data_IF_090913586829
#
_entry.id   IF_090913586829
#
_cell.length_a   1.000
_cell.length_b   1.000
_cell.length_c   1.000
_cell.angle_alpha   90.00
_cell.angle_beta   90.00
_cell.angle_gamma   90.00
#
_symmetry.space_group_name_H-M   'P 1'
#
loop_
_entity.id
_entity.type
_entity.pdbx_description
1 polymer ?
#
# COMPACT_ATOMS: atom_id res chain seq x y z
N UNK A 1 13.64 10.41 -22.02
CA UNK A 1 14.01 8.89 -22.12
C UNK A 1 13.93 8.67 -23.82
N UNK A 2 15.21 7.97 -24.48
CA UNK A 2 14.93 7.63 -26.12
C UNK A 2 13.77 6.86 -25.59
N UNK A 3 12.64 6.63 -26.77
CA UNK A 3 12.17 5.10 -26.96
C UNK A 3 12.81 3.90 -27.27
N UNK A 4 14.26 3.46 -27.40
CA UNK A 4 14.99 2.41 -27.23
C UNK A 4 14.87 2.40 -26.04
N UNK A 5 15.42 3.11 -25.02
CA UNK A 5 15.92 3.08 -23.96
C UNK A 5 14.45 2.54 -22.49
N UNK A 6 13.21 3.11 -23.38
CA UNK A 6 11.84 2.54 -22.67
C UNK A 6 11.90 1.07 -23.20
N UNK A 7 12.09 0.41 -24.51
CA UNK A 7 11.85 -0.52 -25.06
C UNK A 7 12.93 -1.54 -24.67
N UNK A 8 14.18 -1.20 -24.26
CA UNK A 8 14.93 -2.03 -23.50
C UNK A 8 14.77 -2.33 -21.55
N UNK A 9 13.72 -1.34 -21.04
CA UNK A 9 13.37 -1.62 -20.02
C UNK A 9 12.59 -2.26 -19.68
N UNK A 10 11.78 -2.37 -20.76
CA UNK A 10 10.34 -3.11 -21.07
C UNK A 10 10.52 -4.88 -21.62
N UNK A 11 11.32 -4.88 -22.32
CA UNK A 11 12.38 -6.21 -22.45
C UNK A 11 13.30 -6.99 -21.68
N UNK A 12 13.67 -6.22 -20.48
CA UNK A 12 14.62 -6.68 -18.81
C UNK A 12 13.27 -7.07 -18.06
N UNK A 13 12.19 -6.26 -17.83
CA UNK A 13 10.93 -7.48 -17.63
C UNK A 13 10.88 -8.39 -17.88
N UNK A 14 10.80 -8.76 -19.23
CA UNK A 14 10.41 -10.62 -20.01
C UNK A 14 11.30 -11.78 -19.61
N UNK A 15 12.89 -11.31 -19.23
CA UNK A 15 14.15 -12.45 -18.95
C UNK A 15 14.60 -13.01 -17.45
N UNK A 16 13.92 -12.17 -16.56
CA UNK A 16 14.26 -12.36 -15.05
C UNK A 16 12.94 -13.56 -14.60
N UNK A 17 13.51 -14.69 -13.94
CA UNK A 17 12.78 -15.54 -13.39
C UNK A 17 11.86 -14.82 -12.47
N UNK A 18 10.46 -14.07 -12.99
CA UNK A 18 9.95 -13.65 -12.57
C UNK A 18 9.31 -14.37 -11.08
N UNK A 19 9.30 -13.26 -9.78
CA UNK A 19 8.62 -13.22 -8.71
C UNK A 19 7.03 -13.32 -9.06
N UNK A 20 6.79 -14.58 -9.55
CA UNK A 20 5.27 -14.40 -9.65
C UNK A 20 4.88 -15.41 -8.45
N UNK A 21 3.14 -15.15 -8.22
CA UNK A 21 2.42 -15.59 -7.49
C UNK A 21 2.40 -17.22 -7.68
N UNK A 22 2.23 -17.94 -6.81
CA UNK A 22 2.46 -20.03 -7.37
C UNK A 22 1.34 -20.14 -8.07
N UNK A 23 -0.03 -18.96 -7.44
CA UNK A 23 -1.32 -19.23 -8.41
C UNK A 23 -2.03 -17.75 -8.75
N UNK A 24 -2.38 -18.35 -9.49
CA UNK A 24 -3.61 -16.76 -9.71
C UNK A 24 -5.07 -17.22 -9.21
N UNK A 25 -5.26 -17.74 -8.80
CA UNK A 25 -6.18 -18.19 -8.75
C UNK A 25 -7.23 -17.13 -7.31
N UNK A 26 -8.12 -17.03 -7.32
CA UNK A 26 -8.55 -15.77 -6.52
C UNK A 26 -8.95 -16.75 -4.91
N UNK A 27 -8.13 -16.39 -3.63
CA UNK A 27 -9.06 -16.83 -2.30
C UNK A 27 -9.98 -16.87 -2.35
N UNK A 28 -10.73 -17.47 -1.77
CA UNK A 28 -12.09 -18.01 -1.32
C UNK A 28 -12.05 -17.98 0.12
N UNK A 29 -13.43 -17.25 0.60
CA UNK A 29 -13.79 -17.43 1.89
C UNK A 29 -13.91 -18.69 2.47
N UNK A 30 -14.02 -18.75 3.84
CA UNK A 30 -13.92 -19.64 4.14
C UNK A 30 -14.99 -19.98 5.30
N UNK A 31 -15.05 -18.85 5.99
CA UNK A 31 -16.29 -18.22 7.24
C UNK A 31 -15.30 -18.28 8.45
N UNK A 32 -14.02 -18.57 8.79
CA UNK A 32 -13.13 -18.68 10.13
C UNK A 32 -13.78 -17.43 10.92
N UNK A 33 -13.44 -16.42 10.28
CA UNK A 33 -13.65 -14.73 11.07
C UNK A 33 -14.97 -14.58 11.65
N UNK A 34 -15.99 -15.51 11.11
CA UNK A 34 -17.45 -15.28 11.32
C UNK A 34 -18.23 -14.86 12.66
N UNK A 35 -17.14 -15.83 13.60
CA UNK A 35 -17.55 -16.18 14.89
C UNK A 35 -17.27 -14.79 15.66
N UNK A 36 -16.42 -13.63 15.44
CA UNK A 36 -15.87 -12.85 15.72
C UNK A 36 -16.93 -11.39 15.29
N UNK A 37 -16.99 -10.76 16.66
CA UNK A 37 -17.70 -9.40 16.04
C UNK A 37 -17.19 -8.29 15.82
N UNK A 38 -17.48 -7.89 14.44
CA UNK A 38 -16.78 -6.84 13.33
C UNK A 38 -17.90 -5.73 13.28
N UNK A 39 -17.19 -4.43 12.37
CA UNK A 39 -17.71 -3.33 12.37
C UNK A 39 -17.05 -2.94 10.95
N UNK A 40 -17.95 -3.09 10.07
CA UNK A 40 -17.53 -2.47 8.45
C UNK A 40 -17.55 -0.62 9.23
N UNK A 41 -16.54 0.43 9.21
CA UNK A 41 -16.53 1.35 9.44
C UNK A 41 -16.60 2.42 8.40
N UNK A 42 -16.55 2.06 7.19
CA UNK A 42 -17.54 2.81 6.06
C UNK A 42 -17.97 1.57 5.49
N UNK A 43 -18.97 1.80 4.26
CA UNK A 43 -19.24 1.15 3.34
C UNK A 43 -18.41 0.78 1.96
N UNK A 44 -17.59 1.51 1.80
CA UNK A 44 -16.23 0.55 0.95
C UNK A 44 -15.09 0.35 1.13
N UNK A 45 -14.57 0.54 2.72
CA UNK A 45 -13.09 0.55 3.04
C UNK A 45 -13.19 0.19 4.66
N UNK A 46 -12.53 -0.74 4.99
CA UNK A 46 -12.11 -0.50 6.49
C UNK A 46 -13.12 -1.54 7.26
N UNK A 47 -13.18 -2.32 8.27
CA UNK A 47 -13.48 -2.89 9.24
C UNK A 47 -12.62 -3.09 10.22
N UNK A 48 -13.63 -2.66 11.80
CA UNK A 48 -12.40 -2.95 12.70
C UNK A 48 -13.25 -4.17 13.81
N UNK A 49 -12.16 -5.13 14.08
CA UNK A 49 -12.31 -6.19 15.33
C UNK A 49 -12.23 -5.53 16.78
N UNK A 50 -13.27 -4.80 17.16
CA UNK A 50 -13.02 -4.24 18.62
C UNK A 50 -12.51 -5.32 19.89
N UNK A 51 -12.98 -6.08 19.37
CA UNK A 51 -12.52 -7.72 20.55
C UNK A 51 -12.18 -8.22 20.20
N UNK A 52 -10.95 -8.59 19.49
CA UNK A 52 -9.89 -9.18 18.92
C UNK A 52 -8.44 -9.21 19.19
N UNK A 53 -7.73 -9.97 19.97
CA UNK A 53 -6.23 -10.04 20.16
C UNK A 53 -5.30 -10.89 18.74
N UNK A 54 -4.54 -10.28 18.38
CA UNK A 54 -3.73 -10.58 17.41
C UNK A 54 -2.94 -11.95 17.55
N UNK A 55 -2.56 -11.65 19.22
CA UNK A 55 -2.23 -12.81 19.93
C UNK A 55 -2.75 -14.08 19.85
N UNK A 56 -4.07 -14.20 19.54
CA UNK A 56 -4.78 -15.13 20.22
C UNK A 56 -4.90 -16.08 18.47
N UNK A 57 -5.11 -14.90 17.64
CA UNK A 57 -5.30 -15.30 16.09
C UNK A 57 -3.85 -16.28 15.96
N UNK A 58 -3.13 -15.36 16.03
CA UNK A 58 -1.52 -16.17 16.36
C UNK A 58 -1.10 -17.45 16.61
N UNK A 59 -1.96 -17.74 17.53
CA UNK A 59 -1.20 -18.79 19.06
C UNK A 59 -2.95 -20.03 18.81
N UNK A 60 -3.51 -19.89 18.45
CA UNK A 60 -4.86 -20.94 17.97
C UNK A 60 -4.22 -21.96 17.23
N UNK A 61 -5.01 -22.79 17.61
CA UNK A 61 -4.99 -24.10 16.53
C UNK A 61 -4.84 -24.13 15.10
N UNK A 62 -6.08 -23.71 15.02
CA UNK A 62 -6.28 -23.29 13.39
C UNK A 62 -5.77 -21.90 12.82
N UNK A 63 -4.90 -21.33 13.66
CA UNK A 63 -4.05 -20.06 13.20
C UNK A 63 -3.55 -19.35 11.95
N UNK A 64 -3.68 -20.68 11.05
CA UNK A 64 -2.51 -20.61 9.35
C UNK A 64 -4.40 -20.30 8.83
N UNK A 65 -5.50 -20.60 9.66
CA UNK A 65 -6.74 -20.61 8.67
C UNK A 65 -7.16 -19.48 9.03
N UNK A 66 -7.12 -19.00 10.45
CA UNK A 66 -7.74 -17.63 10.99
C UNK A 66 -6.99 -16.33 10.30
N UNK A 67 -5.51 -16.64 9.62
CA UNK A 67 -4.71 -14.93 9.01
C UNK A 67 -5.11 -15.31 7.93
N UNK A 68 -4.77 -16.60 7.34
CA UNK A 68 -5.24 -16.93 5.74
C UNK A 68 -6.88 -15.79 5.70
N UNK A 69 -7.34 -16.26 6.32
CA UNK A 69 -9.12 -15.67 6.34
C UNK A 69 -8.86 -13.97 6.36
N UNK A 70 -7.95 -13.79 7.29
CA UNK A 70 -8.11 -12.25 7.78
C UNK A 70 -7.23 -11.54 6.21
N UNK A 71 -6.53 -12.52 5.35
CA UNK A 71 -6.06 -12.35 4.23
C UNK A 71 -7.82 -11.78 3.29
N UNK A 72 -8.08 -12.79 3.13
CA UNK A 72 -9.54 -12.96 2.80
C UNK A 72 -10.77 -12.92 2.96
N UNK A 73 -11.67 -12.90 4.10
CA UNK A 73 -13.06 -12.71 4.41
C UNK A 73 -12.95 -11.27 5.30
N UNK A 74 -11.29 -11.34 6.20
CA UNK A 74 -11.37 -10.12 7.09
C UNK A 74 -10.75 -9.42 6.76
N UNK A 75 -11.30 -8.70 5.10
CA UNK A 75 -11.28 -7.17 5.16
C UNK A 75 -10.12 -6.80 4.96
N UNK A 76 -8.92 -7.11 4.39
CA UNK A 76 -7.49 -6.64 3.99
C UNK A 76 -7.90 -6.22 2.31
N UNK A 77 -7.92 -7.63 1.94
CA UNK A 77 -7.59 -7.63 0.16
C UNK A 77 -9.17 -6.90 -0.43
N UNK A 78 -9.99 -7.57 0.54
CA UNK A 78 -11.33 -6.75 0.09
C UNK A 78 -11.91 -5.60 -0.05
N UNK A 79 -11.40 -5.28 1.44
CA UNK A 79 -11.69 -4.08 2.17
C UNK A 79 -10.71 -2.98 2.53
N UNK A 80 -9.61 -3.48 1.92
CA UNK A 80 -8.31 -2.69 2.07
C UNK A 80 -7.43 -2.55 3.67
N UNK A 81 -8.28 -2.46 4.13
CA UNK A 81 -7.82 -1.97 5.82
C UNK A 81 -8.62 -2.76 6.85
N UNK A 82 -8.05 -3.20 7.85
CA UNK A 82 -8.61 -3.40 9.43
C UNK A 82 -8.26 -2.90 10.42
N UNK A 83 -9.00 -2.83 11.53
CA UNK A 83 -8.19 -2.29 12.72
C UNK A 83 -8.46 -3.16 14.21
N UNK A 84 -7.50 -3.38 14.71
CA UNK A 84 -7.74 -4.13 15.80
C UNK A 84 -7.08 -2.97 17.22
N UNK A 85 -7.84 -2.68 18.16
CA UNK A 85 -7.79 -1.99 18.91
C UNK A 85 -6.89 -2.65 20.35
N UNK A 86 -6.51 -2.01 21.20
CA UNK A 86 -5.20 -1.83 22.42
C UNK A 86 -4.98 -3.45 22.11
N UNK A 87 -4.04 -3.79 21.22
CA UNK A 87 -3.06 -4.90 20.99
C UNK A 87 -1.75 -5.16 21.97
N UNK A 88 -1.45 -6.18 22.39
CA UNK A 88 -0.68 -6.75 23.11
C UNK A 88 0.95 -7.57 22.20
N UNK A 89 0.45 -7.36 21.00
CA UNK A 89 1.62 -7.93 20.37
C UNK A 89 2.99 -7.31 20.29
N UNK A 90 3.87 -8.16 20.43
CA UNK A 90 5.41 -7.61 20.40
C UNK A 90 5.56 -7.56 19.05
N UNK A 91 7.21 -7.10 19.06
CA UNK A 91 7.55 -6.81 17.59
C UNK A 91 8.12 -7.96 16.82
N UNK A 92 8.59 -9.24 17.67
CA UNK A 92 8.70 -10.63 17.11
C UNK A 92 7.08 -11.38 16.59
N UNK A 93 6.49 -11.04 17.07
CA UNK A 93 4.74 -11.59 16.76
C UNK A 93 4.38 -10.68 15.83
N UNK A 94 4.57 -9.31 15.69
CA UNK A 94 4.29 -8.62 14.41
C UNK A 94 5.02 -8.96 13.22
N UNK A 95 6.15 -9.43 13.66
CA UNK A 95 7.24 -9.78 12.09
C UNK A 95 6.62 -11.23 11.81
N UNK A 96 6.21 -11.95 12.47
CA UNK A 96 5.76 -13.44 12.37
C UNK A 96 4.01 -13.10 11.69
N UNK A 97 3.37 -12.52 12.09
CA UNK A 97 2.45 -12.04 11.32
C UNK A 97 2.20 -11.48 9.91
N UNK A 98 3.19 -10.82 10.07
CA UNK A 98 3.38 -9.80 8.46
C UNK A 98 3.86 -10.82 7.71
N UNK A 99 5.01 -11.87 8.28
CA UNK A 99 5.50 -13.05 7.71
C UNK A 99 4.48 -14.03 7.01
N UNK A 100 3.54 -14.55 8.11
CA UNK A 100 2.45 -15.08 7.43
C UNK A 100 1.17 -14.70 6.78
N UNK A 101 1.12 -13.44 6.60
CA UNK A 101 -0.02 -12.76 5.72
C UNK A 101 0.50 -12.72 4.06
N UNK A 102 1.71 -12.57 3.71
CA UNK A 102 2.19 -13.08 2.82
C UNK A 102 2.90 -14.64 2.22
N UNK A 103 2.87 -15.18 2.99
CA UNK A 103 3.10 -16.55 2.66
C UNK A 103 1.29 -17.58 2.65
N UNK A 104 0.89 -17.09 3.36
CA UNK A 104 -0.74 -17.21 3.22
C UNK A 104 -1.91 -16.66 1.88
N UNK A 105 -1.05 -15.53 1.70
CA UNK A 105 -1.58 -15.13 0.59
C UNK A 105 -1.22 -15.26 -0.80
N UNK A 106 0.00 -16.48 -0.52
CA UNK A 106 0.59 -17.03 -2.02
C UNK A 106 1.83 -16.61 -1.96
N UNK A 107 2.09 -15.29 -1.55
CA UNK A 107 3.61 -14.76 -2.21
C UNK A 107 4.21 -15.46 -3.14
N UNK A 108 5.05 -15.17 -3.92
CA UNK A 108 6.17 -15.74 -4.33
C UNK A 108 7.86 -16.35 -3.07
N UNK A 109 8.19 -17.43 -3.16
CA UNK A 109 9.27 -17.86 -1.56
C UNK A 109 10.08 -17.45 -1.45
N UNK A 110 11.13 -16.26 -2.24
CA UNK A 110 11.50 -15.57 -2.50
C UNK A 110 11.45 -13.93 -1.48
N UNK A 111 10.17 -13.35 -1.77
CA UNK A 111 9.67 -12.78 -0.81
C UNK A 111 9.44 -12.92 0.50
N UNK A 112 10.31 -12.01 1.21
CA UNK A 112 10.30 -12.13 2.61
C UNK A 112 9.43 -10.43 3.26
N UNK A 113 10.09 -10.15 4.30
CA UNK A 113 10.29 -9.02 5.28
C UNK A 113 10.85 -8.18 4.55
N UNK A 114 10.44 -6.80 4.25
CA UNK A 114 11.05 -5.53 3.46
C UNK A 114 11.84 -4.66 4.54
N UNK A 115 13.22 -4.46 4.49
CA UNK A 115 14.08 -3.62 4.93
C UNK A 115 14.02 -1.92 3.92
N UNK A 116 13.81 -1.00 5.10
CA UNK A 116 13.96 0.18 4.22
C UNK A 116 15.06 0.33 3.90
N UNK A 117 14.94 0.96 2.40
CA UNK A 117 16.24 1.58 1.87
C UNK A 117 16.86 2.71 2.62
N UNK A 118 16.49 3.35 4.04
CA UNK A 118 16.94 4.37 4.44
C UNK A 118 17.39 3.54 6.24
N UNK A 119 17.34 2.25 6.32
CA UNK A 119 17.14 1.21 7.13
C UNK A 119 19.13 1.90 8.45
N UNK A 120 19.76 2.88 7.28
CA UNK A 120 20.98 3.19 7.67
C UNK A 120 20.89 4.07 8.65
N UNK A 121 19.78 5.04 8.25
CA UNK A 121 19.24 6.21 9.35
C UNK A 121 18.14 5.89 10.82
N UNK A 122 17.94 4.58 10.50
CA UNK A 122 16.48 4.18 11.40
C UNK A 122 16.51 3.40 12.38
N UNK A 123 17.90 2.30 12.12
CA UNK A 123 17.68 1.44 13.11
C UNK A 123 17.62 1.54 14.28
N UNK A 124 17.10 1.67 15.34
CA UNK A 124 16.75 1.27 16.20
C UNK A 124 17.19 0.24 16.71
N UNK A 125 18.61 0.16 18.10
CA UNK A 125 18.79 -1.09 18.53
C UNK A 125 18.07 -2.20 19.58
N UNK A 126 17.65 -3.24 18.81
CA UNK A 126 17.28 -4.19 19.08
C UNK A 126 15.92 -4.83 18.17
N UNK A 127 15.31 -3.52 17.48
CA UNK A 127 14.13 -4.22 16.86
C UNK A 127 14.66 -5.14 15.47
N UNK A 128 15.63 -5.31 14.87
CA UNK A 128 15.53 -6.25 13.97
C UNK A 128 15.68 -4.90 12.30
N UNK A 129 16.38 -4.97 11.14
CA UNK A 129 16.23 -4.51 9.57
C UNK A 129 14.52 -4.49 9.34
N UNK A 130 14.12 -5.16 9.50
CA UNK A 130 12.27 -5.50 8.55
C UNK A 130 11.91 -4.26 9.57
N UNK A 131 11.83 -4.00 11.00
CA UNK A 131 11.05 -3.06 11.20
C UNK A 131 11.37 -1.59 10.84
N UNK A 132 10.50 -0.67 10.31
CA UNK A 132 10.58 0.61 10.14
C UNK A 132 9.73 1.65 10.89
N UNK A 133 10.28 2.29 12.02
CA UNK A 133 10.26 2.92 13.24
C UNK A 133 9.15 4.56 11.99
N UNK A 134 8.17 4.48 12.17
CA UNK A 134 7.97 5.65 11.96
C UNK A 134 7.15 6.67 13.23
N UNK A 135 8.59 7.49 13.15
CA UNK A 135 8.42 8.45 14.44
C UNK A 135 8.08 9.50 13.92
N UNK A 136 7.66 10.99 14.70
CA UNK A 136 8.26 12.63 14.45
C UNK A 136 8.86 13.06 14.85
N UNK A 137 10.05 12.38 15.63
CA UNK A 137 11.42 12.64 16.25
C UNK A 137 12.12 12.98 14.94
N UNK A 138 12.00 13.72 14.18
CA UNK A 138 12.88 14.30 13.64
C UNK A 138 13.08 15.75 13.98
N UNK A 139 15.53 15.86 13.03
CA UNK A 139 15.57 17.43 13.58
C UNK A 139 14.83 18.10 12.63
N UNK A 140 14.37 19.40 13.08
CA UNK A 140 12.87 20.07 12.93
C UNK A 140 13.86 21.05 11.54
N UNK A 141 15.05 21.50 12.02
CA UNK A 141 15.98 21.92 11.28
C UNK A 141 15.60 21.24 9.48
N UNK A 142 16.02 20.21 9.16
CA UNK A 142 15.80 19.59 7.82
C UNK A 142 14.67 19.78 7.11
N UNK A 143 12.97 20.02 7.95
CA UNK A 143 11.80 20.11 7.43
C UNK A 143 11.45 21.04 6.56
N UNK A 144 12.31 22.36 7.11
CA UNK A 144 11.81 23.80 6.86
C UNK A 144 13.47 24.12 5.97
N UNK A 145 13.35 24.12 4.78
CA UNK A 145 14.62 24.69 4.25
C UNK A 145 14.94 26.71 3.91
N UNK A 146 13.07 26.68 4.25
CA UNK A 146 13.01 28.40 3.83
C UNK A 146 11.91 28.79 4.91
N UNK A 147 11.72 29.54 6.12
CA UNK A 147 10.61 30.11 6.42
C UNK A 147 9.27 31.01 5.66
N UNK A 148 9.75 30.71 4.55
CA UNK A 148 9.16 32.16 3.71
C UNK A 148 7.94 30.75 2.73
N UNK A 149 8.72 29.37 2.25
CA UNK A 149 7.99 28.44 1.78
C UNK A 149 7.60 27.32 2.86
N UNK A 150 6.23 27.30 3.63
CA UNK A 150 5.72 26.30 4.39
C UNK A 150 4.33 25.85 3.72
N UNK A 151 4.36 25.10 2.51
CA UNK A 151 3.74 24.48 1.83
C UNK A 151 3.35 23.26 2.35
N UNK A 152 2.24 22.84 2.61
CA UNK A 152 1.29 22.10 4.07
C UNK A 152 0.55 20.99 3.20
N UNK A 153 0.60 21.19 2.02
CA UNK A 153 -0.86 20.26 1.12
C UNK A 153 -0.35 18.71 1.24
N UNK A 154 -0.41 18.49 2.35
CA UNK A 154 -1.28 16.60 2.93
C UNK A 154 -1.46 15.76 1.36
N UNK A 155 -2.06 16.36 0.53
CA UNK A 155 -2.26 15.23 -0.68
C UNK A 155 -1.28 14.85 -1.37
N UNK A 156 0.07 15.53 -1.37
CA UNK A 156 1.17 15.19 -2.20
C UNK A 156 1.58 13.69 -1.66
N UNK A 157 1.63 13.65 0.05
CA UNK A 157 1.58 12.35 0.96
C UNK A 157 0.63 10.83 0.32
N UNK A 158 -0.21 11.12 -0.49
CA UNK A 158 -0.78 9.96 -0.47
C UNK A 158 -0.24 8.56 -1.63
N UNK A 159 0.16 7.80 -0.87
CA UNK A 159 0.25 7.19 -1.56
C UNK A 159 0.36 5.24 -1.09
N UNK A 160 0.81 4.91 -1.93
CA UNK A 160 1.11 2.93 -1.81
C UNK A 160 2.13 2.56 -1.22
N UNK A 161 2.96 2.17 -0.28
CA UNK A 161 4.22 2.07 -0.06
C UNK A 161 5.07 0.92 -0.82
N UNK A 162 6.28 1.98 -0.87
CA UNK A 162 7.67 0.86 -1.82
C UNK A 162 6.92 0.35 -3.07
N UNK A 163 6.46 1.11 -3.54
CA UNK A 163 5.82 1.27 -5.36
C UNK A 163 7.07 1.75 -5.98
N UNK A 164 8.11 2.05 -5.37
CA UNK A 164 9.38 2.19 -6.22
C UNK A 164 10.22 1.09 -6.21
N UNK A 165 10.17 0.09 -5.93
CA UNK A 165 10.89 -1.19 -6.10
C UNK A 165 9.87 -2.40 -6.95
N UNK A 166 10.88 -3.12 -7.67
CA UNK A 166 10.24 -3.98 -8.46
C UNK A 166 8.84 -5.04 -7.73
N UNK A 167 9.64 -5.25 -6.52
CA UNK A 167 8.52 -6.26 -5.79
C UNK A 167 8.38 -4.91 -4.64
N UNK A 168 7.12 -4.50 -4.67
CA UNK A 168 6.60 -3.82 -3.80
C UNK A 168 5.79 -4.66 -2.97
N UNK A 169 5.21 -4.06 -1.68
CA UNK A 169 4.90 -4.42 -0.56
C UNK A 169 3.03 -4.85 -1.12
N UNK A 170 2.72 -6.49 -0.45
CA UNK A 170 1.68 -7.10 -0.57
C UNK A 170 0.34 -6.04 0.75
N UNK A 171 1.29 -6.71 2.07
CA UNK A 171 0.50 -5.92 3.36
C UNK A 171 1.81 -5.73 4.34
N UNK A 172 1.17 -3.97 4.54
CA UNK A 172 2.12 -4.02 5.78
C UNK A 172 1.15 -3.58 7.24
N UNK A 173 1.69 -3.55 8.27
CA UNK A 173 0.81 -3.69 9.71
C UNK A 173 1.44 -2.91 10.30
N UNK A 174 1.30 -1.45 10.98
CA UNK A 174 1.29 -0.18 12.01
C UNK A 174 0.66 -0.60 12.86
N UNK A 175 1.57 -0.86 13.99
CA UNK A 175 1.23 -0.44 15.55
C UNK A 175 1.46 0.70 15.90
N UNK A 176 0.39 1.57 16.36
CA UNK A 176 1.44 3.20 17.25
C UNK A 176 0.81 3.01 18.58
N UNK A 177 1.95 2.74 19.41
CA UNK A 177 2.70 2.77 21.10
C UNK A 177 2.87 3.97 21.27
N UNK A 178 3.25 5.20 21.02
CA UNK A 178 3.33 6.60 21.45
C UNK A 178 2.53 7.29 20.14
N UNK A 179 1.83 8.64 21.16
CA UNK A 179 0.90 9.23 20.23
C UNK A 179 0.45 10.85 20.91
N UNK A 180 0.18 11.98 20.50
CA UNK A 180 -0.11 12.65 20.99
C UNK A 180 -1.89 12.54 21.80
N UNK A 181 -2.05 13.42 22.55
CA UNK A 181 -3.52 13.13 23.17
C UNK A 181 -4.81 13.38 21.90
N UNK A 182 -4.60 14.29 21.49
CA UNK A 182 -5.95 14.46 19.89
C UNK A 182 -4.38 14.71 19.11
N UNK A 183 -4.71 13.97 17.70
CA UNK A 183 -3.87 14.44 16.13
C UNK A 183 -3.77 13.17 15.97
N UNK A 184 -3.04 13.22 14.59
CA UNK A 184 -2.03 11.91 14.47
C UNK A 184 -2.61 10.86 13.42
N UNK A 185 -4.03 11.25 13.18
CA UNK A 185 -4.77 10.27 12.63
C UNK A 185 -4.11 9.86 11.57
N UNK A 186 -4.74 8.51 10.86
CA UNK A 186 -4.39 7.89 9.11
C UNK A 186 -5.35 8.09 8.53
N UNK A 187 -5.73 8.20 7.39
CA UNK A 187 -6.63 7.96 6.16
C UNK A 187 -6.26 7.11 5.45
N UNK A 188 -6.57 5.96 4.58
CA UNK A 188 -7.26 5.41 3.82
C UNK A 188 -7.69 5.55 2.49
N UNK A 189 -7.53 5.24 1.51
CA UNK A 189 -8.16 5.31 0.34
C UNK A 189 -8.28 3.67 -0.60
N UNK A 190 -9.70 3.40 -0.65
CA UNK A 190 -9.86 2.25 -1.77
C UNK A 190 -9.60 2.20 -3.42
N UNK A 191 -8.24 1.60 -3.41
CA UNK A 191 -8.08 1.55 -5.53
C UNK A 191 -8.58 0.88 -5.72
N UNK A 192 -9.37 0.55 -5.92
CA UNK A 192 -10.99 -0.54 -6.41
C UNK A 192 -12.08 0.42 -6.67
N UNK A 193 -12.16 1.15 -5.54
CA UNK A 193 -13.51 2.33 -5.96
C UNK A 193 -12.94 3.25 -6.56
N UNK A 194 -11.62 3.84 -6.69
CA UNK A 194 -11.28 4.92 -7.18
C UNK A 194 -11.11 4.31 -9.16
N UNK A 195 -11.22 3.05 -9.07
CA UNK A 195 -10.72 2.34 -10.43
C UNK A 195 -12.46 2.15 -10.93
N UNK A 196 -13.49 1.92 -9.77
CA UNK A 196 -14.85 2.03 -9.75
C UNK A 196 -15.55 3.17 -10.86
N UNK A 197 -14.97 4.04 -10.16
CA UNK A 197 -15.15 5.47 -10.66
C UNK A 197 -14.79 6.04 -11.63
N UNK A 198 -13.97 5.24 -12.57
CA UNK A 198 -13.87 5.28 -14.04
C UNK A 198 -14.89 5.05 -15.14
N UNK A 199 -15.42 6.15 -15.46
CA UNK A 199 -16.40 5.66 -16.69
C UNK A 199 -15.34 4.48 -17.75
N UNK A 200 -16.24 4.20 -18.33
CA UNK A 200 -16.11 2.77 -19.47
C UNK A 200 -14.79 2.87 -20.07
N UNK A 201 -15.02 4.39 -20.44
CA UNK A 201 -14.00 5.05 -21.78
C UNK A 201 -12.66 4.92 -21.29
N UNK A 202 -12.80 5.75 -20.11
CA UNK A 202 -11.34 6.22 -19.46
C UNK A 202 -10.63 5.13 -18.60
N UNK A 203 -11.83 4.02 -18.37
CA UNK A 203 -10.97 2.34 -17.71
C UNK A 203 -10.23 1.97 -18.48
N UNK A 204 -10.98 1.75 -20.08
CA UNK A 204 -10.37 1.13 -21.09
C UNK A 204 -9.12 1.56 -21.63
N UNK A 205 -8.91 3.29 -21.90
CA UNK A 205 -7.73 3.63 -21.78
C UNK A 205 -6.64 3.85 -20.77
N UNK A 206 -6.76 3.33 -19.55
CA UNK A 206 -5.81 3.53 -18.70
C UNK A 206 -5.42 1.94 -18.82
N UNK A 207 -6.18 1.10 -18.79
CA UNK A 207 -5.66 -0.58 -19.32
C UNK A 207 -4.23 -0.78 -19.47
N UNK A 208 -3.87 -1.73 -19.16
CA UNK A 208 -2.25 -1.56 -19.96
C UNK A 208 -1.32 -0.80 -20.08
N UNK A 209 -1.54 0.57 -19.58
CA UNK A 209 -0.85 1.65 -19.59
C UNK A 209 0.49 1.10 -18.58
N UNK A 210 0.97 1.88 -18.02
CA UNK A 210 2.46 1.54 -17.43
C UNK A 210 3.16 3.11 -17.12
N UNK A 211 3.17 3.24 -15.82
CA UNK A 211 3.94 4.17 -14.81
C UNK A 211 4.85 4.26 -14.36
N UNK A 212 6.08 4.71 -14.66
CA UNK A 212 7.29 5.41 -13.73
C UNK A 212 6.89 5.76 -12.36
N UNK A 213 7.20 5.16 -11.00
CA UNK A 213 7.51 5.19 -9.54
C UNK A 213 8.94 5.46 -9.32
N UNK A 214 8.84 6.46 -8.65
CA UNK A 214 10.45 7.05 -8.27
C UNK A 214 10.56 7.59 -6.81
N UNK A 215 11.94 6.79 -5.73
CA UNK A 215 11.85 7.08 -4.63
C UNK A 215 13.26 8.33 -4.36
N UNK A 216 13.60 9.11 -5.53
CA UNK A 216 14.64 10.07 -5.17
C UNK A 216 15.11 11.14 -4.05
N UNK A 217 13.85 10.98 -3.43
CA UNK A 217 13.60 12.13 -2.43
C UNK A 217 14.55 11.02 -0.76
N UNK A 218 14.41 9.66 -0.94
CA UNK A 218 14.95 9.23 0.28
C UNK A 218 16.53 9.14 -0.13
N UNK A 219 17.31 9.17 -1.39
CA UNK A 219 18.72 9.38 -1.42
C UNK A 219 19.23 10.33 -1.20
N UNK A 220 18.33 11.74 -1.93
CA UNK A 220 18.08 13.02 -0.90
C UNK A 220 18.52 13.59 0.19
N UNK A 221 17.60 12.92 1.32
CA UNK A 221 17.17 12.88 2.65
C UNK A 221 18.86 11.71 3.65
N UNK A 222 18.85 10.89 2.71
CA UNK A 222 20.33 10.27 3.49
C UNK A 222 21.65 11.06 3.10
N UNK A 223 21.36 11.25 2.05
CA UNK A 223 22.83 12.63 1.37
C UNK A 223 22.57 13.30 2.88
N UNK A 224 22.01 14.07 2.86
CA UNK A 224 22.44 15.18 3.58
C UNK A 224 22.00 15.08 5.01
N UNK A 225 22.53 13.96 5.47
CA UNK A 225 22.79 13.31 6.47
C UNK A 225 24.44 12.94 6.61
N UNK A 226 24.99 12.89 5.17
CA UNK A 226 26.42 12.27 5.30
C UNK A 226 25.93 10.64 4.66
N UNK A 227 25.28 10.19 4.78
CA UNK A 227 25.26 8.60 5.02
C UNK A 227 24.70 8.39 3.24
N UNK A 228 25.28 7.01 3.38
CA UNK A 228 24.34 6.01 2.01
C UNK A 228 23.24 5.54 2.08
N UNK A 229 22.43 5.33 1.31
CA UNK A 229 21.32 4.50 0.83
C UNK A 229 21.27 2.60 1.29
N UNK A 230 20.69 1.62 1.90
CA UNK A 230 21.23 0.45 1.87
C UNK A 230 21.14 0.30 0.33
N UNK A 231 22.11 -0.18 0.13
CA UNK A 231 22.38 -1.08 -1.40
C UNK A 231 22.20 -2.77 -1.17
N UNK A 232 22.08 -3.45 -0.43
CA UNK A 232 21.58 -4.65 -0.12
C UNK A 232 20.28 -5.10 -0.37
N UNK A 233 19.86 -6.13 -0.63
CA UNK A 233 18.67 -6.88 -0.81
C UNK A 233 18.00 -6.03 0.58
N UNK A 234 16.87 -6.23 -0.04
CA UNK A 234 15.15 -5.39 1.04
C UNK A 234 14.14 -6.47 1.46
N UNK A 235 14.62 -7.67 1.57
CA UNK A 235 13.61 -8.57 1.39
C UNK A 235 13.18 -9.23 0.10
N UNK A 236 13.88 -9.04 -0.86
CA UNK A 236 13.89 -10.03 -2.48
C UNK A 236 14.41 -9.39 -2.90
N UNK A 237 15.30 -10.55 -3.87
CA UNK A 237 16.56 -10.19 -4.40
C UNK A 237 16.62 -9.71 -5.20
N UNK A 238 15.66 -9.04 -6.06
CA UNK A 238 14.82 -7.87 -7.35
C UNK A 238 14.82 -6.26 -6.39
N UNK A 239 14.86 -6.30 -5.40
CA UNK A 239 15.02 -5.03 -4.61
C UNK A 239 16.18 -5.26 -3.88
N UNK A 240 17.34 -4.69 -4.83
CA UNK A 240 18.80 -4.26 -4.29
C UNK A 240 19.10 -3.02 -5.12
N UNK A 241 20.26 -2.30 -4.40
CA UNK A 241 21.42 -1.22 -4.88
C UNK A 241 19.93 -0.07 -4.60
N UNK A 242 20.69 1.06 -5.38
CA UNK A 242 20.11 2.51 -5.05
C UNK A 242 19.36 3.00 -5.92
N UNK A 243 19.46 2.23 -6.86
CA UNK A 243 17.58 3.00 -7.73
C UNK A 243 16.91 2.94 -7.49
N UNK A 244 16.28 3.09 -6.83
CA UNK A 244 14.83 3.73 -6.35
C UNK A 244 14.07 3.82 -7.17
N UNK A 245 14.07 3.21 -8.21
CA UNK A 245 12.67 3.55 -9.59
C UNK A 245 12.46 2.40 -9.78
N UNK A 246 10.88 2.28 -10.47
CA UNK A 246 10.03 1.11 -10.83
C UNK A 246 9.37 1.11 -11.73
N UNK A 247 9.19 0.62 -12.41
CA UNK A 247 7.89 0.53 -14.11
C UNK A 247 6.64 -0.56 -13.46
N UNK A 248 5.68 -0.03 -13.41
CA UNK A 248 4.58 -0.91 -12.76
C UNK A 248 3.01 -0.05 -13.67
N UNK A 249 2.09 -1.08 -13.66
CA UNK A 249 0.66 -1.24 -14.70
C UNK A 249 0.01 0.41 -13.91
N UNK A 250 -0.52 1.17 -14.40
CA UNK A 250 -1.13 2.22 -14.19
C UNK A 250 -2.99 1.70 -13.57
N UNK A 251 -3.30 0.54 -13.94
CA UNK A 251 -4.53 -0.48 -13.38
C UNK A 251 -3.87 -1.34 -13.17
N UNK A 252 -4.04 -2.28 -12.17
CA UNK A 252 -2.74 -3.17 -11.48
C UNK A 252 -4.01 -4.82 -11.20
N UNK A 253 -4.05 -5.96 -11.69
CA UNK A 253 -5.32 -7.05 -10.81
C UNK A 253 -4.63 -6.95 -9.72
N UNK A 254 -4.98 -7.12 -8.34
CA UNK A 254 -5.01 -7.89 -6.82
C UNK A 254 -4.69 -9.34 -7.22
N UNK A 255 -4.05 -9.69 -7.03
CA UNK A 255 -3.18 -11.24 -6.53
C UNK A 255 -4.02 -11.97 -6.56
N UNK A 256 -4.64 -11.64 -5.13
CA UNK A 256 -5.83 -12.44 -3.71
C UNK A 256 -6.94 -12.12 -4.52
N UNK A 257 -7.48 -11.49 -4.51
CA UNK A 257 -8.92 -11.08 -5.03
C UNK A 257 -9.19 -11.44 -6.89
N UNK A 258 -8.33 -10.90 -7.48
CA UNK A 258 -8.50 -10.70 -9.13
C UNK A 258 -9.41 -9.70 -9.24
N UNK A 259 -9.49 -8.85 -8.71
CA UNK A 259 -9.86 -7.61 -8.62
C UNK A 259 -8.90 -6.57 -9.12
N UNK A 260 -9.61 -5.65 -10.30
CA UNK A 260 -8.81 -4.34 -11.07
C UNK A 260 -8.58 -3.46 -9.79
N UNK A 261 -7.70 -2.90 -9.89
CA UNK A 261 -7.26 -1.42 -8.96
C UNK A 261 -6.53 -0.10 -9.36
N UNK A 262 -7.07 1.02 -9.19
CA UNK A 262 -5.86 1.73 -9.85
C UNK A 262 -4.64 1.97 -8.66
N UNK A 263 -3.33 1.84 -9.52
CA UNK A 263 -2.00 1.62 -9.24
C UNK A 263 -1.20 3.12 -9.55
N UNK A 264 -1.46 4.31 -9.14
CA UNK A 264 -0.59 5.14 -8.92
C UNK A 264 -0.39 6.19 -8.02
N UNK A 265 0.51 6.89 -7.88
CA UNK A 265 0.07 7.57 -6.47
C UNK A 265 0.64 8.85 -6.53
N UNK A 266 0.50 10.11 -5.95
CA UNK A 266 1.20 11.30 -5.63
C UNK A 266 2.66 11.32 -5.30
N UNK A 267 3.00 10.48 -4.41
CA UNK A 267 3.99 10.51 -3.91
C UNK A 267 5.29 10.26 -4.40
N UNK A 268 4.72 9.09 -5.53
CA UNK A 268 6.26 8.22 -6.18
C UNK A 268 6.03 8.19 -7.72
N UNK A 269 4.44 8.23 -8.22
CA UNK A 269 4.73 8.46 -9.70
C UNK A 269 5.12 9.55 -10.33
N UNK A 270 5.78 9.68 -11.40
CA UNK A 270 6.31 10.79 -11.96
C UNK A 270 6.01 10.55 -13.38
N UNK A 271 6.06 9.41 -14.26
CA UNK A 271 4.99 9.79 -15.46
C UNK A 271 4.44 8.46 -15.81
N UNK A 272 3.49 8.37 -17.09
CA UNK A 272 2.84 7.54 -17.72
C UNK A 272 3.68 7.52 -19.40
N UNK A 273 4.02 6.25 -19.61
CA UNK A 273 5.17 5.97 -20.26
C UNK A 273 4.87 5.84 -21.90
N UNK A 274 3.57 5.49 -22.07
CA UNK A 274 3.10 5.61 -23.51
C UNK A 274 2.20 6.46 -23.58
N UNK A 275 2.03 7.48 -22.80
CA UNK A 275 1.68 9.28 -23.05
C UNK A 275 2.66 10.12 -23.17
N UNK A 276 2.48 10.89 -24.05
CA UNK A 276 3.31 12.07 -24.48
C UNK A 276 3.38 12.72 -22.69
N UNK A 277 4.37 13.90 -22.03
CA UNK A 277 4.35 14.44 -21.44
C UNK A 277 3.49 15.01 -20.50
N UNK A 278 2.86 15.87 -21.46
CA UNK A 278 1.09 17.02 -21.14
C UNK A 278 0.13 15.83 -21.00
N UNK A 279 -0.05 14.79 -21.88
CA UNK A 279 -1.11 13.80 -21.60
C UNK A 279 -0.62 13.17 -20.43
N UNK A 280 0.37 12.58 -19.89
CA UNK A 280 0.71 12.16 -19.08
C UNK A 280 0.30 13.16 -17.17
N UNK A 281 0.73 14.21 -17.42
CA UNK A 281 0.60 15.14 -16.38
C UNK A 281 -0.77 15.03 -16.45
N UNK A 282 -1.50 15.77 -17.34
CA UNK A 282 -2.75 15.89 -17.29
C UNK A 282 -3.64 14.47 -16.21
N UNK A 283 -3.43 13.45 -17.05
CA UNK A 283 -3.84 12.02 -16.94
C UNK A 283 -3.57 11.66 -15.38
N UNK A 284 -2.50 12.38 -14.75
CA UNK A 284 -1.85 11.91 -13.16
C UNK A 284 -2.55 12.50 -12.27
N UNK A 285 -2.56 14.03 -12.75
CA UNK A 285 -3.64 15.30 -12.24
C UNK A 285 -4.68 14.73 -11.94
N UNK A 286 -5.64 14.07 -13.33
CA UNK A 286 -6.86 13.63 -12.79
C UNK A 286 -7.24 12.47 -11.48
N UNK A 287 -5.96 11.72 -11.88
CA UNK A 287 -6.30 10.05 -10.76
C UNK A 287 -6.32 10.41 -9.92
N UNK A 288 -4.73 11.57 -9.22
CA UNK A 288 -4.37 11.91 -7.71
C UNK A 288 -5.73 12.88 -7.15
N UNK A 289 -6.29 13.25 -8.09
CA UNK A 289 -7.73 14.19 -7.21
C UNK A 289 -8.88 13.35 -7.22
N UNK A 290 -8.94 12.33 -7.68
CA UNK A 290 -10.07 10.90 -7.95
C UNK A 290 -9.62 10.51 -6.80
N UNK A 291 -8.80 10.35 -5.84
CA UNK A 291 -8.03 9.47 -4.71
C UNK A 291 -8.36 10.86 -3.48
N UNK A 292 -7.78 11.96 -3.87
CA UNK A 292 -7.90 13.11 -3.15
C UNK A 292 -9.19 13.90 -2.84
N UNK A 293 -10.04 13.84 -3.17
CA UNK A 293 -11.59 14.75 -3.56
C UNK A 293 -12.55 13.75 -2.89
N UNK A 294 -12.54 12.82 -3.49
CA UNK A 294 -13.60 11.80 -2.99
C UNK A 294 -12.99 10.93 -1.55
N UNK A 295 -14.29 11.34 -0.64
CA UNK A 295 -14.38 11.13 0.55
C UNK A 295 -15.14 9.53 1.00
N UNK A 296 -15.94 9.47 0.08
CA UNK A 296 -16.53 8.13 0.78
C UNK A 296 -15.87 6.99 -0.57
N UNK A 297 -14.81 7.03 -0.81
CA UNK A 297 -14.02 6.11 -0.98
C UNK A 297 -12.95 5.79 -0.27
N UNK A 298 -12.85 6.73 1.29
CA UNK A 298 -11.80 6.80 2.45
C UNK A 298 -12.80 6.32 3.95
N UNK A 299 -11.52 5.93 4.58
CA UNK A 299 -12.02 5.82 6.01
C UNK A 299 -10.39 6.59 6.49
N UNK A 300 -11.25 7.29 7.55
CA UNK A 300 -10.21 7.58 8.46
C UNK A 300 -10.17 7.22 10.14
N UNK A 301 -9.25 6.90 10.69
CA UNK A 301 -8.75 6.38 11.46
C UNK A 301 -8.00 6.70 12.98
N UNK A 302 -9.20 7.26 14.00
CA UNK A 302 -8.37 7.65 15.09
C UNK A 302 -7.63 7.29 15.88
N UNK A 303 -6.17 6.89 15.70
CA UNK A 303 -5.41 5.93 16.75
C UNK A 303 -5.47 6.27 18.11
N UNK A 304 -5.67 4.68 18.99
CA UNK A 304 -5.58 4.75 20.42
C UNK A 304 -3.97 4.21 20.69
N UNK A 305 -3.48 4.09 22.18
CA UNK A 305 -2.13 3.49 22.07
C UNK A 305 -2.43 1.78 22.17
N UNK A 306 -1.40 1.68 21.46
CA UNK A 306 -1.42 -0.23 20.68
C UNK A 306 -2.29 -0.08 20.35
N UNK A 307 -3.47 0.24 19.19
CA UNK A 307 -3.95 0.24 18.36
C UNK A 307 -3.22 -0.14 16.90
N UNK A 308 -3.45 -1.73 16.33
CA UNK A 308 -2.57 -1.71 14.97
C UNK A 308 -3.91 -1.50 13.85
N UNK A 309 -3.29 -1.18 13.18
CA UNK A 309 -3.64 -1.27 11.73
C UNK A 309 -3.04 -2.39 10.78
N UNK A 310 -3.89 -2.96 10.03
CA UNK A 310 -3.12 -3.64 8.74
C UNK A 310 -3.79 -3.29 7.57
N UNK A 311 -3.17 -3.38 6.59
CA UNK A 311 -3.49 -2.84 5.09
C UNK A 311 -2.79 -3.96 4.22
N UNK A 312 -3.84 -4.50 3.05
CA UNK A 312 -3.52 -4.55 1.48
C UNK A 312 -3.21 -3.31 0.86
N UNK A 313 -1.71 -3.17 0.79
CA UNK A 313 -1.05 -2.36 -0.21
C UNK A 313 -0.72 -2.53 -1.66
N UNK A 314 -1.43 -3.82 -1.78
CA UNK A 314 -1.81 -3.78 -3.16
C UNK A 314 -2.91 -2.89 -4.35
N UNK A 315 -4.15 -2.30 -3.55
CA UNK A 315 -5.04 -1.96 -4.05
C UNK A 315 -5.93 -0.75 -2.77
N UNK A 316 -4.86 -0.25 -1.97
CA UNK A 316 -4.84 0.52 -0.93
C UNK A 316 -3.98 2.10 -1.25
N UNK A 317 -4.47 3.10 -0.75
CA UNK A 317 -3.63 4.44 -0.83
C UNK A 317 -4.08 4.60 0.83
N UNK A 318 -2.73 5.71 1.50
CA UNK A 318 -2.48 5.93 2.65
C UNK A 318 -2.12 7.52 2.81
N UNK A 319 -2.67 7.81 4.08
CA UNK A 319 -1.95 9.51 4.26
C UNK A 319 -1.93 9.84 5.81
N UNK A 320 -0.99 10.00 6.80
CA UNK A 320 -0.57 10.46 8.01
C UNK A 320 -0.49 11.81 7.86
N UNK A 321 -2.31 11.79 8.79
CA UNK A 321 -2.31 13.39 8.99
C UNK A 321 -1.07 14.02 10.08
N UNK A 322 -0.32 15.23 9.68
CA UNK A 322 0.67 15.66 10.27
C UNK A 322 0.02 17.00 11.25
N UNK A 323 -0.80 16.51 12.22
CA UNK A 323 -1.76 17.57 13.17
C UNK A 323 -1.41 17.62 14.51
N UNK A 324 0.14 17.34 14.78
CA UNK A 324 0.41 17.33 15.74
C UNK A 324 2.15 17.80 15.53
N UNK A 325 2.31 18.57 17.44
CA UNK A 325 3.48 18.51 17.15
C UNK A 325 4.35 17.57 18.40
N UNK A 326 3.61 16.89 19.37
CA UNK A 326 4.15 15.99 20.10
C UNK A 326 4.56 14.76 19.38
N UNK A 327 5.42 13.92 20.16
CA UNK A 327 6.18 12.71 19.33
C UNK A 327 4.94 11.53 19.44
N UNK A 328 4.89 11.02 17.86
CA UNK A 328 4.21 10.19 18.00
C UNK A 328 5.04 8.95 17.20
N UNK A 329 5.32 7.62 17.86
CA UNK A 329 6.00 6.86 17.33
C UNK A 329 4.86 5.35 17.04
N UNK A 330 5.60 4.79 15.98
CA UNK A 330 4.98 3.50 15.93
C UNK A 330 5.74 2.84 14.80
N UNK A 331 5.64 1.20 15.43
CA UNK A 331 6.51 0.33 14.45
C UNK A 331 6.12 -0.29 13.45
N UNK A 332 6.45 -0.05 12.10
CA UNK A 332 5.57 -0.79 10.91
C UNK A 332 6.39 -2.02 10.56
N UNK A 333 5.91 -2.94 9.97
CA UNK A 333 6.47 -4.60 9.48
C UNK A 333 5.53 -4.55 8.53
N UNK A 334 6.37 -4.64 7.12
CA UNK A 334 6.10 -4.79 5.74
C UNK A 334 6.46 -6.19 5.23
N UNK A 335 5.43 -6.54 4.88
CA UNK A 335 5.32 -7.77 3.68
C UNK A 335 5.75 -7.26 2.25
N UNK A 336 6.52 -8.09 1.46
CA UNK A 336 6.33 -8.17 -0.34
C UNK A 336 5.71 -9.13 -0.58
N UNK A 337 4.94 -8.21 -1.61
CA UNK A 337 4.23 -9.26 -2.76
C UNK A 337 4.95 -10.13 -3.75
N UNK A 338 4.58 -9.60 -4.61
CA UNK A 338 4.47 -10.16 -6.65
C UNK A 338 4.95 -8.90 -7.05
N UNK A 339 5.68 -9.39 -8.61
CA UNK A 339 5.47 -7.91 -9.29
C UNK A 339 4.71 -7.65 -9.46
N UNK A 340 3.70 -6.42 -9.44
CA UNK A 340 2.55 -5.81 -9.91
C UNK A 340 2.03 -6.14 -11.54
N UNK A 341 1.08 -6.73 -11.47
CA UNK A 341 0.78 -7.01 -13.37
C UNK A 341 -0.49 -6.52 -13.81
N UNK A 342 -0.89 -6.52 -15.03
CA UNK A 342 -2.13 -6.64 -14.99
C UNK A 342 -2.61 -7.49 -16.19
N UNK A 343 -3.95 -8.20 -15.79
CA UNK A 343 -4.86 -8.89 -16.47
C UNK A 343 -6.25 -8.60 -16.94
N UNK A 344 -6.34 -8.83 -18.91
CA UNK A 344 -7.27 -8.38 -19.38
C UNK A 344 -8.50 -9.14 -18.75
N UNK A 345 -8.10 -10.13 -18.46
CA UNK A 345 -9.31 -10.77 -17.97
C UNK A 345 -9.91 -10.72 -16.21
N UNK A 346 -9.03 -10.19 -15.91
CA UNK A 346 -10.05 -9.64 -14.58
C UNK A 346 -10.90 -8.71 -14.25
N UNK A 347 -11.39 -8.67 -13.22
CA UNK A 347 -13.03 -7.68 -13.21
C UNK A 347 -12.33 -6.79 -12.16
N UNK A 348 -13.67 -5.68 -12.48
CA UNK A 348 -13.46 -4.90 -11.18
C UNK A 348 -14.24 -4.97 -9.91
N UNK A 349 -14.08 -4.78 -9.00
CA UNK A 349 -14.58 -4.91 -7.83
C UNK A 349 -16.31 -4.96 -7.74
N UNK A 350 -16.53 -4.08 -8.48
CA UNK A 350 -18.28 -3.96 -8.81
C UNK A 350 -19.08 -5.14 -9.37
N UNK A 351 -18.16 -5.35 -10.49
CA UNK A 351 -18.87 -6.48 -11.70
C UNK A 351 -18.38 -7.72 -10.48
N UNK A 352 -17.26 -8.14 -10.11
CA UNK A 352 -17.09 -9.49 -9.18
C UNK A 352 -17.99 -9.62 -8.13
N UNK A 353 -19.19 -8.27 -7.69
CA UNK A 353 -20.03 -8.02 -6.32
C UNK A 353 -21.10 -8.11 -7.09
N UNK A 354 -21.16 -8.15 -8.46
CA UNK A 354 -22.72 -8.20 -8.98
C UNK A 354 -23.32 -6.48 -8.71
N UNK A 355 -22.76 -5.95 -8.40
CA UNK A 355 -23.09 -4.57 -8.33
C UNK A 355 -22.88 -3.19 -9.76
N UNK A 356 -23.93 -2.88 -9.45
CA UNK A 356 -23.85 -1.63 -10.56
C UNK A 356 -23.29 -0.35 -10.45
N UNK A 357 -22.80 -0.19 -12.51
CA UNK A 357 -21.75 0.84 -11.88
C UNK A 357 -22.53 2.20 -11.62
N UNK A 358 -22.00 3.02 -10.91
CA UNK A 358 -22.32 4.51 -10.13
C UNK A 358 -22.38 5.24 -11.24
N UNK A 359 -22.53 5.22 -12.61
CA UNK A 359 -22.46 6.11 -13.72
C UNK A 359 -23.86 6.90 -14.00
N UNK A 360 -24.49 7.72 -13.53
CA UNK A 360 -25.59 8.28 -13.58
C UNK A 360 -25.78 7.94 -15.39
N UNK A 361 -26.29 7.12 -15.43
CA UNK A 361 -26.73 6.98 -16.80
C UNK A 361 -28.17 7.96 -17.04
N UNK A 362 -28.47 9.08 -17.56
CA UNK A 362 -30.12 9.36 -18.24
C UNK A 362 -30.27 8.46 -18.52
N UNK A 363 -31.14 7.77 -18.31
CA UNK A 363 -32.21 6.90 -18.79
C UNK A 363 -32.67 8.13 -20.06
N UNK A 364 -32.23 7.96 -21.16
CA UNK A 364 -33.12 8.18 -22.36
C UNK A 364 -34.46 7.34 -22.53
N UNK A 365 -35.64 7.83 -21.66
CA UNK A 365 -36.77 7.50 -21.75
C UNK A 365 -36.95 7.44 -23.87
N UNK A 366 -36.87 6.13 -24.11
CA UNK A 366 -37.54 6.15 -25.59
C UNK A 366 -38.60 6.36 -25.55
#
# INVERSE_FOLDING_TARGET
MSSTAITTLTESLSKSKLSVRASTEPLKPTGALDKYEFVDVTPVIGREYPNVQLTDLLNAENADELIRELVIIGELSQRNVVFFRNQNIDIEQQKKLGNKLGVLSGRPKESGLHIHPTVTTQAKVGSGPEIHVITSAKDKRLEHKSDLDVSQFSSREWHSDITFEPVPSDFAILKIHTLPETCGDTIWASGYEAYDRLSPALAKYLEGLTAIHEASKFKRYVESLGKTLHDGERGNPENVGTDLRAIHPVIRTNPVTGWKALFVNKNFTRRILELTKDESDATLDYLFKLVNDNHDLKVRFKWNKNDVAIWANSASFHNGTRDYDDLREGDRVVSLGERPYYDPNSKSRREALGQKKRIFGFQATQ
#
